data_IF_230462757726
#
_entry.id   IF_230462757726
#
_cell.length_a   1.000
_cell.length_b   1.000
_cell.length_c   1.000
_cell.angle_alpha   90.00
_cell.angle_beta   90.00
_cell.angle_gamma   90.00
#
_symmetry.space_group_name_H-M   'P 1'
#
loop_
_entity.id
_entity.type
_entity.pdbx_description
1 polymer ?
#
# COMPACT_ATOMS: atom_id res chain seq x y z
N UNK A 1 -14.60 15.63 5.73
CA UNK A 1 -14.27 16.09 7.37
C UNK A 1 -14.56 17.58 8.06
N UNK A 2 -15.57 18.02 6.84
CA UNK A 2 -16.47 19.29 7.41
C UNK A 2 -17.47 18.86 8.65
N UNK A 3 -18.28 18.06 8.57
CA UNK A 3 -19.14 17.95 9.30
C UNK A 3 -18.51 17.65 10.77
N UNK A 4 -17.78 16.78 10.56
CA UNK A 4 -16.97 16.74 11.96
C UNK A 4 -16.46 17.44 12.94
N UNK A 5 -15.83 18.61 11.75
CA UNK A 5 -15.11 19.86 12.76
C UNK A 5 -16.06 20.50 13.27
N UNK A 6 -17.60 20.73 12.86
CA UNK A 6 -19.25 21.24 13.76
C UNK A 6 -19.15 20.55 14.78
N UNK A 7 -19.06 19.36 15.48
CA UNK A 7 -19.57 18.58 16.47
C UNK A 7 -19.18 18.96 17.34
N UNK A 8 -20.33 18.99 18.01
CA UNK A 8 -19.78 19.93 19.63
C UNK A 8 -19.78 19.21 20.46
N UNK A 9 -20.15 17.53 20.39
CA UNK A 9 -20.20 16.61 21.48
C UNK A 9 -19.93 14.96 20.93
N UNK A 10 -18.83 14.17 21.85
CA UNK A 10 -18.03 13.05 20.76
C UNK A 10 -17.05 13.40 20.05
N UNK A 11 -16.63 14.66 19.82
CA UNK A 11 -15.59 15.49 19.15
C UNK A 11 -14.61 13.81 18.83
N UNK A 12 -13.94 13.73 19.80
CA UNK A 12 -12.67 12.91 19.71
C UNK A 12 -13.24 11.50 18.70
N UNK A 13 -14.61 11.10 19.36
CA UNK A 13 -14.90 9.58 18.86
C UNK A 13 -14.91 9.96 17.68
N UNK A 14 -15.88 11.02 16.74
CA UNK A 14 -16.15 11.42 15.81
C UNK A 14 -14.94 11.78 14.99
N UNK A 15 -13.62 12.12 15.43
CA UNK A 15 -12.59 12.24 14.66
C UNK A 15 -11.97 10.80 14.48
N UNK A 16 -11.78 9.87 15.39
CA UNK A 16 -11.53 8.68 15.45
C UNK A 16 -11.84 7.93 14.38
N UNK A 17 -12.96 8.07 13.93
CA UNK A 17 -14.16 7.33 12.81
C UNK A 17 -13.69 8.11 11.89
N UNK A 18 -13.09 9.18 11.64
CA UNK A 18 -13.15 9.98 10.80
C UNK A 18 -11.81 9.25 9.95
N UNK A 19 -10.60 9.73 10.91
CA UNK A 19 -9.10 8.92 10.37
C UNK A 19 -9.68 7.42 10.12
N UNK A 20 -10.26 6.70 10.63
CA UNK A 20 -10.63 5.32 9.88
C UNK A 20 -10.91 4.89 8.71
N UNK A 21 -12.16 5.97 8.45
CA UNK A 21 -12.79 6.09 7.62
C UNK A 21 -11.76 6.21 6.39
N UNK A 22 -11.16 7.10 6.65
CA UNK A 22 -10.25 7.95 5.58
C UNK A 22 -8.91 6.94 5.46
N UNK A 23 -8.53 5.80 6.28
CA UNK A 23 -7.47 5.05 6.33
C UNK A 23 -7.92 3.77 5.10
N UNK A 24 -9.28 3.46 5.48
CA UNK A 24 -9.90 2.38 4.67
C UNK A 24 -10.70 2.73 3.47
N UNK A 25 -10.77 3.97 3.03
CA UNK A 25 -10.95 4.93 1.85
C UNK A 25 -9.71 4.34 1.40
N UNK A 26 -8.54 4.57 1.65
CA UNK A 26 -6.81 4.77 0.58
C UNK A 26 -6.96 3.64 0.73
N UNK A 27 -7.05 2.17 1.55
CA UNK A 27 -7.24 0.78 1.12
C UNK A 27 -7.72 0.35 -0.05
N UNK A 28 -8.51 1.12 -0.02
CA UNK A 28 -9.83 0.61 -1.16
C UNK A 28 -9.51 1.05 -1.99
N UNK A 29 -9.28 2.39 -2.61
CA UNK A 29 -8.07 2.97 -3.84
C UNK A 29 -6.97 2.22 -4.66
N UNK A 30 -6.48 1.95 -3.50
CA UNK A 30 -4.99 1.20 -3.89
C UNK A 30 -5.11 0.14 -4.05
N UNK A 31 -6.25 -0.77 -3.50
CA UNK A 31 -6.34 -2.43 -3.64
C UNK A 31 -7.04 -1.81 -5.57
N UNK A 32 -7.98 -0.99 -5.77
CA UNK A 32 -8.88 -0.93 -6.62
C UNK A 32 -8.13 -0.23 -7.93
N UNK A 33 -6.43 0.20 -7.68
CA UNK A 33 -5.78 0.93 -8.44
C UNK A 33 -4.74 -0.23 -9.28
N UNK A 34 -4.36 -0.54 -8.11
CA UNK A 34 -3.35 -1.93 -8.44
C UNK A 34 -3.83 -3.38 -9.20
N UNK A 35 -5.13 -3.50 -8.61
CA UNK A 35 -6.13 -4.85 -9.35
C UNK A 35 -6.45 -4.25 -10.98
N UNK A 36 -5.44 -5.00 -11.85
CA UNK A 36 -5.22 -5.08 -13.08
C UNK A 36 -6.96 -5.69 -13.37
N UNK A 37 -7.13 -6.90 -12.41
CA UNK A 37 -8.18 -7.84 -12.69
C UNK A 37 -9.30 -7.52 -11.76
N UNK A 38 -10.54 -7.96 -11.80
CA UNK A 38 -12.14 -7.88 -10.98
C UNK A 38 -11.99 -7.67 -9.31
N UNK A 39 -12.36 -7.05 -9.22
CA UNK A 39 -12.28 -7.53 -7.58
C UNK A 39 -13.58 -8.35 -7.18
N UNK A 40 -12.52 -9.45 -6.59
CA UNK A 40 -13.61 -10.74 -5.84
C UNK A 40 -14.89 -10.40 -5.38
N UNK A 41 -15.80 -11.39 -5.86
CA UNK A 41 -16.83 -10.47 -5.17
C UNK A 41 -17.23 -10.82 -3.41
N UNK A 42 -16.44 -10.85 -2.61
CA UNK A 42 -16.04 -10.85 -1.03
C UNK A 42 -15.95 -9.65 -1.15
N UNK A 43 -14.81 -8.50 -1.44
CA UNK A 43 -14.31 -7.62 -1.64
C UNK A 43 -15.50 -6.48 -2.02
N UNK A 44 -16.06 -6.84 -3.03
CA UNK A 44 -17.67 -6.09 -3.35
C UNK A 44 -18.65 -5.79 -2.44
N UNK A 45 -18.69 -6.91 -1.87
CA UNK A 45 -19.61 -7.47 -0.72
C UNK A 45 -19.07 -6.70 0.64
N UNK A 46 -18.04 -6.81 0.93
CA UNK A 46 -17.02 -6.10 1.78
C UNK A 46 -17.26 -4.04 1.78
N UNK A 47 -16.97 -3.95 0.44
CA UNK A 47 -17.24 -2.51 0.42
C UNK A 47 -18.71 -2.03 0.31
N UNK A 48 -19.40 -2.88 -0.25
CA UNK A 48 -21.00 -2.66 0.00
C UNK A 48 -21.48 -2.55 1.68
N UNK A 49 -21.47 -3.13 2.37
CA UNK A 49 -21.30 -3.32 3.80
C UNK A 49 -20.80 -2.05 4.39
N UNK A 50 -19.01 -1.50 4.13
CA UNK A 50 -18.38 -0.34 4.78
C UNK A 50 -19.48 0.98 4.00
N UNK A 51 -20.00 1.09 3.27
CA UNK A 51 -20.50 1.85 1.98
C UNK A 51 -22.16 2.00 3.15
N UNK A 52 -22.75 1.28 4.05
CA UNK A 52 -23.71 1.17 4.97
C UNK A 52 -23.01 1.52 6.18
N UNK A 53 -21.98 1.21 6.76
CA UNK A 53 -21.56 1.71 7.59
C UNK A 53 -21.10 3.18 7.95
N UNK A 54 -21.18 3.61 6.48
CA UNK A 54 -20.26 5.22 6.60
C UNK A 54 -22.02 5.85 6.43
N UNK A 55 -22.93 5.72 5.83
CA UNK A 55 -24.76 6.09 6.19
C UNK A 55 -25.00 6.48 7.46
N UNK A 56 -24.62 5.17 8.18
CA UNK A 56 -24.60 5.09 10.05
C UNK A 56 -24.15 6.53 10.51
N UNK A 57 -22.35 5.95 10.23
CA UNK A 57 -21.52 7.22 10.97
C UNK A 57 -22.09 8.40 10.45
N UNK A 58 -22.39 8.77 9.39
CA UNK A 58 -23.02 9.88 8.44
C UNK A 58 -24.11 10.53 9.69
N UNK A 59 -24.94 10.22 9.32
CA UNK A 59 -26.43 9.60 10.70
C UNK A 59 -25.95 10.22 12.05
N UNK A 60 -25.26 9.16 12.52
CA UNK A 60 -24.40 9.36 13.44
C UNK A 60 -24.20 11.25 14.01
N UNK A 61 -23.37 11.46 13.15
CA UNK A 61 -22.62 12.68 13.51
C UNK A 61 -23.57 13.92 12.99
N UNK A 62 -24.48 14.12 12.33
CA UNK A 62 -25.37 14.85 12.50
C UNK A 62 -26.23 15.08 13.05
N UNK A 63 -26.50 13.91 13.84
CA UNK A 63 -27.02 13.65 14.56
C UNK A 63 -26.84 14.88 16.12
N UNK A 64 -25.27 14.58 15.85
CA UNK A 64 -24.47 15.26 17.40
C UNK A 64 -24.40 16.70 17.03
N UNK A 65 -24.59 17.21 15.50
CA UNK A 65 -25.18 18.65 15.74
C UNK A 65 -26.15 19.43 15.85
N UNK A 66 -27.04 18.49 16.03
CA UNK A 66 -28.88 19.10 16.41
C UNK A 66 -29.34 18.94 17.49
N UNK A 67 -28.32 18.65 18.85
CA UNK A 67 -28.94 18.09 19.66
C UNK A 67 -28.94 18.71 21.29
N UNK A 68 -30.78 19.31 21.59
CA UNK A 68 -30.36 20.23 22.76
C UNK A 68 -30.71 18.73 24.10
N UNK A 69 -30.74 19.36 25.40
CA UNK A 69 -30.02 18.61 26.21
C UNK A 69 -31.75 17.47 26.62
N UNK A 70 -32.31 17.65 26.61
CA UNK A 70 -33.35 16.42 26.82
C UNK A 70 -33.43 15.37 25.46
N UNK A 71 -32.65 15.81 24.35
CA UNK A 71 -32.72 14.65 23.38
C UNK A 71 -31.45 13.79 23.29
N UNK A 72 -30.80 14.51 24.25
CA UNK A 72 -29.46 13.85 24.50
C UNK A 72 -29.60 12.72 25.70
N UNK A 73 -30.06 13.23 27.25
CA UNK A 73 -30.87 12.25 28.23
C UNK A 73 -30.81 10.88 27.18
N UNK A 74 -32.20 10.58 26.46
CA UNK A 74 -32.90 9.57 26.26
C UNK A 74 -31.83 9.02 24.79
N UNK A 75 -30.84 9.55 24.88
CA UNK A 75 -30.25 9.26 23.41
C UNK A 75 -28.94 8.63 24.00
N UNK A 76 -28.42 8.83 24.68
CA UNK A 76 -27.08 8.25 25.75
C UNK A 76 -26.63 6.93 25.26
N UNK A 77 -27.76 6.12 25.72
CA UNK A 77 -28.00 4.55 25.39
C UNK A 77 -27.42 4.01 23.94
N UNK A 78 -28.42 4.74 23.29
CA UNK A 78 -29.02 4.34 21.84
C UNK A 78 -27.23 4.91 20.60
N UNK A 79 -26.74 5.97 21.13
CA UNK A 79 -25.61 6.73 20.69
C UNK A 79 -24.40 5.37 21.06
N UNK A 80 -24.03 5.10 22.05
CA UNK A 80 -23.31 4.20 22.49
C UNK A 80 -23.65 2.74 21.94
N UNK A 81 -24.50 2.08 21.73
CA UNK A 81 -24.74 1.54 20.78
C UNK A 81 -24.28 1.45 19.51
N UNK A 82 -25.01 2.16 19.19
CA UNK A 82 -24.39 3.05 17.48
C UNK A 82 -22.43 3.17 17.35
N UNK A 83 -22.27 3.16 18.33
CA UNK A 83 -20.94 4.00 18.14
C UNK A 83 -20.18 2.38 18.12
N UNK A 84 -20.62 1.46 19.00
CA UNK A 84 -19.96 0.38 19.15
C UNK A 84 -20.57 -0.45 17.99
N UNK A 85 -21.46 -0.78 17.27
CA UNK A 85 -21.66 -1.11 16.17
C UNK A 85 -21.14 -0.73 14.41
N UNK A 86 -20.87 0.64 14.84
CA UNK A 86 -19.74 1.50 13.58
C UNK A 86 -18.94 1.23 14.14
N UNK A 87 -17.76 0.96 14.62
CA UNK A 87 -16.63 0.37 15.08
C UNK A 87 -16.71 -0.88 14.88
N UNK A 88 -17.23 -1.62 14.95
CA UNK A 88 -17.23 -3.04 14.75
C UNK A 88 -17.63 -3.05 13.29
N UNK A 89 -18.14 -2.67 12.52
CA UNK A 89 -17.89 -2.28 11.35
C UNK A 89 -16.87 -1.90 10.54
N UNK A 90 -16.14 -0.98 10.88
CA UNK A 90 -15.11 -0.77 10.29
C UNK A 90 -14.13 -1.30 11.21
N UNK A 91 -13.72 -1.94 11.84
CA UNK A 91 -13.33 -3.27 12.28
C UNK A 91 -13.29 -4.18 11.45
N UNK A 92 -14.66 -5.03 11.38
CA UNK A 92 -14.87 -5.72 10.14
C UNK A 92 -14.08 -5.93 8.68
N UNK A 93 -14.75 -4.43 8.33
CA UNK A 93 -13.76 -3.94 6.65
C UNK A 93 -12.45 -3.87 6.95
N UNK A 94 -11.59 -3.60 7.97
CA UNK A 94 -10.34 -3.69 8.04
C UNK A 94 -10.13 -5.06 7.77
N UNK A 95 -10.39 -5.93 8.47
CA UNK A 95 -9.93 -7.49 8.70
C UNK A 95 -9.80 -7.52 7.27
N UNK A 96 -11.15 -7.38 6.76
CA UNK A 96 -11.38 -8.70 5.11
C UNK A 96 -10.72 -7.76 4.39
N UNK A 97 -10.09 -6.51 4.44
CA UNK A 97 -9.14 -5.76 3.65
C UNK A 97 -8.09 -5.98 3.46
N UNK A 98 -7.45 -5.86 4.45
CA UNK A 98 -6.22 -6.41 5.07
C UNK A 98 -5.99 -7.72 4.59
N UNK A 99 -6.40 -9.11 4.68
CA UNK A 99 -6.49 -10.38 4.82
C UNK A 99 -6.28 -10.34 3.21
N UNK A 100 -6.84 -9.32 2.79
CA UNK A 100 -7.14 -9.54 1.17
C UNK A 100 -6.02 -9.36 0.28
N UNK A 101 -5.59 -7.74 0.93
CA UNK A 101 -4.32 -6.85 0.40
C UNK A 101 -3.18 -7.80 0.64
N UNK A 102 -3.12 -8.66 1.70
CA UNK A 102 -1.84 -9.48 2.09
C UNK A 102 -1.89 -10.44 1.02
N UNK A 103 -3.08 -11.39 0.88
CA UNK A 103 -3.14 -12.35 -0.44
C UNK A 103 -2.63 -11.79 -1.75
N UNK A 104 -3.03 -10.63 -2.01
CA UNK A 104 -2.84 -10.17 -3.34
C UNK A 104 -1.25 -10.23 -3.45
N UNK A 105 -0.63 -9.42 -2.11
CA UNK A 105 0.32 -9.01 -2.49
C UNK A 105 1.26 -10.15 -2.71
N UNK A 106 1.34 -10.94 -1.34
CA UNK A 106 1.62 -12.53 -1.59
C UNK A 106 1.67 -13.06 -3.00
N UNK A 107 0.82 -13.02 -3.96
CA UNK A 107 0.56 -13.40 -4.75
C UNK A 107 1.29 -13.17 -6.17
N UNK A 108 1.28 -11.66 -6.02
CA UNK A 108 2.42 -10.51 -7.06
C UNK A 108 3.65 -11.49 -6.38
N UNK A 109 4.30 -11.15 -5.76
CA UNK A 109 5.42 -12.10 -4.83
C UNK A 109 6.12 -13.21 -5.76
N UNK A 110 4.69 -13.80 -5.52
CA UNK A 110 5.09 -15.53 -6.22
C UNK A 110 5.29 -15.22 -7.64
N UNK A 111 4.33 -14.52 -8.36
CA UNK A 111 4.96 -14.44 -9.93
C UNK A 111 5.89 -13.72 -9.92
N UNK A 112 6.50 -12.55 -9.42
CA UNK A 112 7.66 -12.31 -9.70
C UNK A 112 9.08 -13.05 -9.65
N UNK A 113 8.67 -13.66 -7.98
CA UNK A 113 9.68 -15.08 -7.64
C UNK A 113 9.76 -15.78 -9.28
N UNK A 114 8.53 -16.26 -9.65
CA UNK A 114 8.37 -17.02 -11.05
C UNK A 114 9.47 -16.79 -12.07
N UNK A 115 8.81 -15.31 -12.51
CA UNK A 115 9.71 -14.58 -13.66
C UNK A 115 11.14 -14.25 -13.32
N UNK A 116 11.52 -14.28 -12.11
CA UNK A 116 12.83 -14.19 -11.90
C UNK A 116 13.32 -15.19 -12.18
N UNK A 117 13.12 -16.70 -11.61
CA UNK A 117 13.54 -17.85 -11.60
C UNK A 117 13.98 -18.25 -13.70
N UNK A 118 12.69 -17.65 -14.41
CA UNK A 118 12.71 -18.16 -15.32
C UNK A 118 13.89 -17.48 -16.11
N UNK A 119 13.70 -15.91 -15.90
CA UNK A 119 15.05 -15.29 -16.63
C UNK A 119 16.30 -15.72 -16.32
N UNK A 120 16.82 -16.25 -15.12
CA UNK A 120 17.76 -16.79 -14.49
C UNK A 120 18.16 -18.23 -15.39
N UNK A 121 16.97 -19.22 -15.45
CA UNK A 121 17.29 -20.39 -16.12
C UNK A 121 17.65 -19.90 -17.76
N UNK A 122 17.01 -18.60 -18.18
CA UNK A 122 17.26 -18.53 -19.55
C UNK A 122 18.50 -17.74 -19.62
N UNK A 123 19.17 -17.03 -18.90
CA UNK A 123 20.34 -16.44 -18.63
C UNK A 123 21.66 -17.61 -18.55
N UNK A 124 21.12 -19.03 -17.74
CA UNK A 124 22.09 -20.01 -17.11
C UNK A 124 22.29 -20.98 -18.73
N UNK A 125 21.42 -20.77 -19.48
CA UNK A 125 21.21 -21.44 -20.86
C UNK A 125 21.92 -20.63 -21.55
N UNK A 126 21.63 -19.91 -22.18
CA UNK A 126 22.78 -19.04 -23.03
C UNK A 126 24.16 -19.06 -22.46
N UNK A 127 24.66 -18.90 -21.18
CA UNK A 127 25.71 -19.18 -20.66
C UNK A 127 26.61 -20.50 -21.38
N UNK A 128 25.71 -21.49 -20.71
CA UNK A 128 25.93 -22.88 -20.92
C UNK A 128 26.44 -22.91 -22.46
N UNK A 129 25.42 -23.00 -23.64
CA UNK A 129 25.68 -23.04 -24.74
C UNK A 129 27.25 -22.24 -25.30
N UNK A 130 27.54 -20.68 -24.72
CA UNK A 130 28.47 -20.09 -25.10
C UNK A 130 29.70 -20.69 -25.02
N UNK A 131 29.47 -21.43 -23.35
CA UNK A 131 30.71 -22.39 -22.72
C UNK A 131 30.98 -23.41 -23.71
N UNK A 132 29.94 -24.33 -24.11
CA UNK A 132 30.21 -25.40 -25.09
C UNK A 132 30.61 -24.76 -26.93
N UNK A 133 30.35 -24.16 -27.31
CA UNK A 133 30.85 -23.24 -28.53
C UNK A 133 31.98 -22.87 -28.33
N UNK A 134 32.70 -22.31 -26.84
CA UNK A 134 34.29 -21.92 -27.32
C UNK A 134 34.91 -23.26 -27.01
N UNK A 135 34.66 -24.23 -26.61
CA UNK A 135 35.14 -25.45 -25.52
C UNK A 135 35.43 -26.23 -27.48
N UNK A 136 34.58 -25.90 -28.52
CA UNK A 136 34.84 -26.77 -29.71
C UNK A 136 35.06 -25.92 -30.77
N UNK A 137 36.16 -24.66 -30.65
CA UNK A 137 37.00 -24.15 -31.72
C UNK A 137 37.97 -25.49 -31.25
N UNK A 138 38.49 -25.68 -32.83
CA UNK A 138 39.69 -26.09 -32.28
C UNK A 138 40.65 -25.32 -32.58
N UNK A 139 41.92 -25.63 -32.01
CA UNK A 139 43.48 -25.20 -31.59
C UNK A 139 43.85 -24.91 -33.46
N UNK A 140 43.39 -24.09 -34.29
CA UNK A 140 44.13 -23.87 -35.29
C UNK A 140 44.62 -22.09 -35.56
N UNK A 141 45.42 -22.93 -35.14
CA UNK A 141 46.71 -21.59 -35.88
C UNK A 141 46.78 -20.17 -35.63
N UNK A 142 47.85 -19.72 -34.93
CA UNK A 142 48.00 -18.55 -34.36
C UNK A 142 48.35 -17.58 -35.62
N UNK A 143 47.98 -16.45 -35.75
CA UNK A 143 48.48 -15.46 -36.10
C UNK A 143 48.27 -13.67 -35.71
N UNK A 144 49.23 -13.49 -35.17
CA UNK A 144 49.90 -12.17 -34.64
C UNK A 144 48.89 -10.84 -35.25
N UNK A 145 47.53 -10.83 -35.00
CA UNK A 145 47.17 -9.59 -35.33
C UNK A 145 47.00 -9.09 -34.63
N UNK A 146 48.22 -7.59 -35.15
CA UNK A 146 48.07 -5.84 -33.98
C UNK A 146 47.14 -5.19 -33.97
N UNK A 147 46.21 -5.52 -32.87
CA UNK A 147 45.25 -4.50 -32.62
C UNK A 147 45.46 -2.81 -32.36
N UNK A 148 45.79 -2.01 -33.09
CA UNK A 148 46.42 -0.56 -32.75
C UNK A 148 45.16 -0.10 -32.18
N UNK A 149 44.82 0.28 -30.89
CA UNK A 149 43.71 0.90 -29.84
C UNK A 149 44.05 2.30 -30.49
N UNK A 150 42.83 2.90 -31.10
CA UNK A 150 43.26 3.98 -31.55
C UNK A 150 42.14 4.83 -30.21
N UNK A 151 42.13 5.27 -29.22
CA UNK A 151 42.33 5.91 -27.87
C UNK A 151 41.22 7.43 -28.87
N UNK A 152 40.81 7.68 -29.03
CA UNK A 152 39.56 8.55 -29.61
C UNK A 152 39.06 9.62 -28.38
N UNK A 153 39.60 10.82 -27.99
CA UNK A 153 39.26 11.00 -27.09
C UNK A 153 38.07 11.86 -27.27
N UNK A 154 36.65 12.00 -26.91
CA UNK A 154 35.51 12.62 -27.14
C UNK A 154 34.85 13.55 -25.82
N UNK A 155 35.45 15.30 -25.45
CA UNK A 155 34.89 16.07 -24.55
C UNK A 155 33.47 15.67 -23.82
N UNK A 156 33.96 15.87 -22.49
CA UNK A 156 32.76 15.84 -22.00
C UNK A 156 31.72 17.58 -21.96
N UNK A 157 30.16 17.19 -21.84
CA UNK A 157 29.57 18.56 -21.91
C UNK A 157 28.54 17.82 -21.33
N UNK A 158 28.14 17.46 -19.99
CA UNK A 158 27.08 18.76 -19.24
C UNK A 158 26.09 19.13 -20.13
N UNK A 159 24.51 19.13 -19.31
CA UNK A 159 24.02 18.81 -18.46
C UNK A 159 22.46 19.05 -18.89
N UNK A 160 21.67 17.83 -18.19
CA UNK A 160 20.25 18.09 -18.17
C UNK A 160 19.46 17.20 -16.82
N UNK A 161 19.16 18.11 -16.17
CA UNK A 161 18.87 17.98 -14.35
C UNK A 161 17.67 17.41 -14.91
N UNK A 162 17.00 15.96 -13.85
CA UNK A 162 15.79 15.64 -13.35
C UNK A 162 15.77 14.68 -12.09
N UNK A 163 16.94 14.46 -11.20
CA UNK A 163 16.54 13.14 -9.98
C UNK A 163 16.31 13.92 -8.57
N UNK A 164 14.20 14.48 -8.67
CA UNK A 164 13.95 14.20 -7.25
C UNK A 164 13.74 12.76 -6.50
N UNK A 165 14.34 12.76 -5.93
CA UNK A 165 14.12 11.41 -4.63
C UNK A 165 15.22 12.24 -3.36
N UNK A 166 14.81 13.14 -2.55
CA UNK A 166 13.90 13.02 -1.06
C UNK A 166 14.17 11.59 -0.42
N UNK A 167 15.46 11.00 -0.11
CA UNK A 167 15.18 10.26 1.52
C UNK A 167 14.80 10.68 2.67
N UNK A 168 13.61 10.47 3.06
CA UNK A 168 13.92 10.43 4.31
C UNK A 168 14.73 9.89 5.65
N UNK A 169 15.34 10.46 5.92
CA UNK A 169 16.62 9.97 7.08
C UNK A 169 15.35 9.13 8.39
N UNK A 170 15.61 8.16 8.55
CA UNK A 170 14.88 7.07 9.59
C UNK A 170 14.52 8.34 11.41
N UNK A 171 13.43 7.96 11.27
CA UNK A 171 13.42 8.61 12.31
C UNK A 171 13.85 7.85 13.44
N UNK A 172 14.74 8.30 14.59
CA UNK A 172 15.21 8.04 16.09
C UNK A 172 13.65 7.79 16.62
N UNK A 173 13.87 6.40 17.65
CA UNK A 173 12.66 6.08 18.66
C UNK A 173 12.59 7.36 19.87
N UNK A 174 11.47 7.34 20.32
CA UNK A 174 11.05 8.14 21.46
C UNK A 174 11.37 7.30 22.34
N UNK A 175 11.73 7.40 23.96
CA UNK A 175 11.95 7.10 25.25
C UNK A 175 10.43 6.86 25.80
N UNK A 176 10.56 5.14 26.20
CA UNK A 176 9.76 4.49 27.20
C UNK A 176 9.38 5.55 28.47
N UNK A 177 7.88 6.04 28.85
CA UNK A 177 8.32 6.35 30.23
C UNK A 177 8.07 5.13 31.20
N UNK A 178 9.02 5.41 32.44
CA UNK A 178 9.33 4.49 33.22
C UNK A 178 7.92 4.43 34.60
N UNK A 179 7.23 3.15 34.32
CA UNK A 179 6.16 2.85 35.42
C UNK A 179 7.37 3.33 36.98
N UNK A 180 6.28 4.75 37.69
CA UNK A 180 6.66 4.40 39.23
C UNK A 180 5.86 3.41 39.87
N UNK A 181 6.06 3.01 40.53
CA UNK A 181 5.53 2.17 42.17
C UNK A 181 5.03 3.93 42.77
#
# INVERSE_FOLDING_TARGET
>A
METVQRVKKNKDTCMKMTERIYELVCAIINICRDAEAELVPAMVRSIAQFSETLEKILTFARNQLTGGLLRWMFRSMEDADLIKECNAGLKHALDVLGVQSGIIAAMTMAEMQKDAKQRHEELIAILNEKRSMKRFSPSGSGSSGSWRRKRSSKTYLRSDHSTISMLPRRAENPPWPRRGD
#
